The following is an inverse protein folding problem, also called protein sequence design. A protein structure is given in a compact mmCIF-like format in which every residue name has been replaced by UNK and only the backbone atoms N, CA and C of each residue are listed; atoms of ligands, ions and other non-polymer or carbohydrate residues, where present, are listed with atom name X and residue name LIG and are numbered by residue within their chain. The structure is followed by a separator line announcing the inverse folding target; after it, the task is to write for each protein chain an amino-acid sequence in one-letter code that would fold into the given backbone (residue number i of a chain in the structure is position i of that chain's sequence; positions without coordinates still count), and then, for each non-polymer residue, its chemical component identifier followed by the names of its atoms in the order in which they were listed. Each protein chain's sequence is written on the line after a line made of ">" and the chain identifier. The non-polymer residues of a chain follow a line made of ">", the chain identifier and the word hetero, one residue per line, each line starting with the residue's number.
data_IF_926158712053
#
_entry.id   IF_926158712053
#
_cell.length_a   1.000
_cell.length_b   1.000
_cell.length_c   1.000
_cell.angle_alpha   90.00
_cell.angle_beta   90.00
_cell.angle_gamma   90.00
#
_symmetry.space_group_name_H-M   'P 1'
#
loop_
_entity.id
_entity.type
_entity.pdbx_description
1 polymer ?
2 non-polymer ?
3 non-polymer ?
4 non-polymer ?
5 water ?
#
# COMPACT_ATOMS: atom_id res chain seq x y z
N UNK A 5 -8.33 -0.06 -18.89
CA UNK A 5 -8.04 1.01 -17.94
C UNK A 5 -7.81 2.35 -18.63
N UNK A 6 -8.13 3.44 -17.95
CA UNK A 6 -7.78 4.76 -18.42
C UNK A 6 -6.27 4.93 -18.36
N UNK A 7 -5.77 5.95 -19.04
CA UNK A 7 -4.35 6.25 -19.07
C UNK A 7 -3.79 6.43 -17.66
N UNK A 8 -4.50 7.19 -16.84
CA UNK A 8 -4.04 7.42 -15.47
C UNK A 8 -4.06 6.13 -14.65
N UNK A 9 -5.05 5.28 -14.87
CA UNK A 9 -5.12 4.01 -14.15
C UNK A 9 -4.04 3.04 -14.63
N UNK A 10 -3.64 3.15 -15.89
CA UNK A 10 -2.51 2.39 -16.40
C UNK A 10 -1.26 2.78 -15.63
N UNK A 11 -1.06 4.08 -15.46
CA UNK A 11 0.09 4.57 -14.73
C UNK A 11 0.04 4.02 -13.30
N UNK A 12 -1.14 4.06 -12.68
CA UNK A 12 -1.34 3.48 -11.35
C UNK A 12 -1.00 2.00 -11.32
N UNK A 13 -1.39 1.27 -12.35
CA UNK A 13 -1.09 -0.15 -12.35
C UNK A 13 0.41 -0.36 -12.50
N UNK A 14 1.07 0.54 -13.22
CA UNK A 14 2.52 0.47 -13.38
C UNK A 14 3.23 0.63 -12.04
N UNK A 15 2.83 1.67 -11.31
CA UNK A 15 3.32 1.90 -9.96
C UNK A 15 3.09 0.66 -9.10
N UNK A 16 1.89 0.10 -9.19
CA UNK A 16 1.53 -1.06 -8.38
C UNK A 16 2.43 -2.25 -8.67
N UNK A 17 2.65 -2.51 -9.95
CA UNK A 17 3.60 -3.54 -10.36
C UNK A 17 4.99 -3.26 -9.80
N UNK A 18 5.41 -2.00 -9.84
CA UNK A 18 6.74 -1.67 -9.33
C UNK A 18 6.81 -1.93 -7.83
N UNK A 19 5.78 -1.53 -7.10
CA UNK A 19 5.79 -1.71 -5.64
C UNK A 19 5.92 -3.18 -5.29
N UNK A 20 5.42 -4.04 -6.17
CA UNK A 20 5.44 -5.48 -5.95
C UNK A 20 6.66 -6.18 -6.55
N UNK A 21 7.55 -5.43 -7.18
CA UNK A 21 8.70 -6.03 -7.88
C UNK A 21 9.89 -6.32 -6.96
N UNK A 22 10.82 -7.14 -7.44
CA UNK A 22 11.95 -7.55 -6.61
C UNK A 22 12.80 -6.39 -6.11
N UNK A 23 12.93 -5.33 -6.90
CA UNK A 23 13.84 -4.25 -6.54
C UNK A 23 13.41 -3.56 -5.24
N UNK A 24 12.13 -3.64 -4.90
CA UNK A 24 11.67 -3.02 -3.67
C UNK A 24 11.28 -4.05 -2.61
N UNK A 25 11.53 -5.32 -2.88
CA UNK A 25 11.04 -6.38 -2.00
C UNK A 25 11.56 -6.27 -0.56
N UNK A 26 12.78 -5.75 -0.39
CA UNK A 26 13.39 -5.70 0.93
C UNK A 26 12.60 -4.87 1.92
N UNK A 27 11.85 -3.88 1.44
CA UNK A 27 11.02 -3.07 2.34
C UNK A 27 9.53 -3.13 2.01
N UNK A 28 9.17 -3.70 0.87
CA UNK A 28 7.76 -3.81 0.51
C UNK A 28 7.09 -5.05 1.07
N UNK A 29 7.87 -6.06 1.45
CA UNK A 29 7.28 -7.38 1.73
C UNK A 29 6.22 -7.39 2.85
N UNK A 30 6.39 -6.58 3.92
CA UNK A 30 5.33 -6.57 4.93
C UNK A 30 3.95 -6.16 4.39
N UNK A 31 3.94 -5.43 3.28
CA UNK A 31 2.73 -4.88 2.71
C UNK A 31 2.11 -5.73 1.60
N UNK A 32 2.69 -6.91 1.36
CA UNK A 32 2.24 -7.78 0.27
C UNK A 32 0.85 -8.37 0.47
N UNK A 33 0.54 -8.72 1.72
CA UNK A 33 -0.70 -9.41 2.07
C UNK A 33 -1.34 -8.78 3.30
N UNK A 34 -2.65 -9.00 3.50
CA UNK A 34 -3.35 -8.42 4.66
C UNK A 34 -2.68 -8.79 5.97
N UNK A 35 -2.58 -7.83 6.89
CA UNK A 35 -2.08 -8.14 8.22
C UNK A 35 -2.89 -9.29 8.82
N UNK A 36 -2.19 -10.33 9.27
CA UNK A 36 -2.83 -11.44 9.95
C UNK A 36 -2.62 -11.23 11.44
N UNK A 37 -3.61 -10.60 12.07
CA UNK A 37 -3.48 -10.13 13.44
C UNK A 37 -3.16 -11.26 14.40
N UNK A 38 -3.91 -12.35 14.31
CA UNK A 38 -3.69 -13.48 15.21
C UNK A 38 -2.30 -14.12 15.02
N UNK A 39 -1.88 -14.30 13.77
CA UNK A 39 -0.57 -14.89 13.48
C UNK A 39 0.58 -14.04 14.01
N UNK A 40 0.40 -12.72 14.00
CA UNK A 40 1.41 -11.80 14.50
C UNK A 40 1.22 -11.51 15.99
N UNK A 41 0.13 -12.00 16.55
CA UNK A 41 -0.15 -11.79 17.95
C UNK A 41 -0.50 -10.37 18.32
N UNK A 42 -1.03 -9.61 17.37
CA UNK A 42 -1.44 -8.23 17.64
C UNK A 42 -2.96 -8.16 17.79
N UNK A 43 -3.44 -8.63 18.93
CA UNK A 43 -4.87 -8.82 19.16
C UNK A 43 -5.66 -7.54 19.31
N UNK A 44 -4.96 -6.41 19.27
CA UNK A 44 -5.63 -5.11 19.28
C UNK A 44 -5.66 -4.45 17.91
N UNK A 45 -5.11 -5.12 16.90
CA UNK A 45 -4.93 -4.52 15.58
C UNK A 45 -6.25 -4.04 14.99
N UNK A 46 -7.27 -4.88 15.04
CA UNK A 46 -8.54 -4.54 14.41
C UNK A 46 -9.41 -3.64 15.27
N UNK A 47 -8.97 -3.39 16.50
CA UNK A 47 -9.61 -2.36 17.31
C UNK A 47 -9.02 -0.99 16.96
N UNK A 48 -7.77 -1.00 16.51
CA UNK A 48 -7.07 0.24 16.21
C UNK A 48 -7.19 0.60 14.73
N UNK A 49 -7.14 -0.42 13.88
CA UNK A 49 -7.24 -0.24 12.43
C UNK A 49 -8.61 -0.65 11.91
N UNK A 50 -9.41 0.34 11.54
CA UNK A 50 -10.78 0.08 11.10
C UNK A 50 -10.88 -0.33 9.63
N UNK A 51 -9.89 0.07 8.83
CA UNK A 51 -9.90 -0.17 7.40
C UNK A 51 -8.58 -0.72 6.91
N UNK A 52 -8.38 -2.04 7.09
CA UNK A 52 -7.14 -2.70 6.67
C UNK A 52 -6.93 -2.55 5.18
N UNK A 53 -5.68 -2.40 4.77
CA UNK A 53 -5.33 -2.36 3.35
C UNK A 53 -3.95 -2.94 3.15
N UNK A 54 -3.74 -3.50 1.96
CA UNK A 54 -2.47 -4.12 1.61
C UNK A 54 -2.38 -4.18 0.10
N UNK A 55 -1.20 -4.48 -0.43
CA UNK A 55 -0.99 -4.45 -1.87
C UNK A 55 -1.73 -5.55 -2.63
N UNK A 56 -1.93 -6.72 -2.03
CA UNK A 56 -2.68 -7.76 -2.74
C UNK A 56 -4.13 -7.33 -2.91
N UNK A 57 -4.65 -6.58 -1.95
CA UNK A 57 -6.02 -6.10 -2.06
C UNK A 57 -6.10 -5.02 -3.13
N UNK A 58 -5.10 -4.15 -3.17
CA UNK A 58 -5.03 -3.10 -4.19
C UNK A 58 -4.95 -3.75 -5.58
N UNK A 59 -4.10 -4.76 -5.71
CA UNK A 59 -3.97 -5.51 -6.95
C UNK A 59 -5.29 -6.15 -7.37
N UNK A 60 -5.98 -6.79 -6.44
CA UNK A 60 -7.26 -7.42 -6.78
C UNK A 60 -8.25 -6.36 -7.26
N UNK A 61 -8.29 -5.24 -6.56
CA UNK A 61 -9.20 -4.16 -6.93
C UNK A 61 -8.86 -3.61 -8.31
N UNK A 62 -7.57 -3.46 -8.61
CA UNK A 62 -7.15 -3.01 -9.93
C UNK A 62 -7.57 -4.01 -11.01
N UNK A 63 -7.29 -5.28 -10.78
CA UNK A 63 -7.67 -6.34 -11.72
C UNK A 63 -9.18 -6.38 -11.96
N UNK A 64 -9.95 -6.21 -10.89
CA UNK A 64 -11.41 -6.24 -10.99
C UNK A 64 -12.01 -4.93 -11.49
N UNK A 65 -11.16 -3.96 -11.82
CA UNK A 65 -11.61 -2.66 -12.31
C UNK A 65 -12.46 -1.95 -11.26
N UNK A 66 -12.13 -2.19 -10.00
CA UNK A 66 -12.82 -1.60 -8.86
C UNK A 66 -12.52 -0.10 -8.81
N UNK A 67 -11.27 0.28 -9.06
CA UNK A 67 -10.90 1.70 -9.00
C UNK A 67 -11.45 2.44 -10.20
N UNK A 68 -12.13 3.55 -9.96
CA UNK A 68 -12.65 4.32 -11.08
C UNK A 68 -11.73 5.47 -11.50
N UNK A 69 -10.78 5.84 -10.64
CA UNK A 69 -9.81 6.86 -11.01
C UNK A 69 -8.52 6.73 -10.19
N UNK A 70 -7.50 7.49 -10.58
CA UNK A 70 -6.20 7.42 -9.92
C UNK A 70 -6.31 7.80 -8.45
N UNK A 71 -7.17 8.78 -8.17
CA UNK A 71 -7.39 9.30 -6.82
C UNK A 71 -7.84 8.21 -5.85
N UNK A 72 -8.74 7.36 -6.30
CA UNK A 72 -9.27 6.31 -5.44
C UNK A 72 -8.19 5.27 -5.16
N UNK A 73 -7.38 4.97 -6.18
CA UNK A 73 -6.24 4.06 -6.05
C UNK A 73 -5.24 4.60 -5.04
N UNK A 74 -4.91 5.88 -5.16
CA UNK A 74 -3.91 6.49 -4.30
C UNK A 74 -4.37 6.51 -2.84
N UNK A 75 -5.66 6.75 -2.64
CA UNK A 75 -6.23 6.74 -1.30
C UNK A 75 -6.04 5.39 -0.62
N UNK A 76 -6.20 4.30 -1.37
CA UNK A 76 -5.97 2.98 -0.79
C UNK A 76 -4.50 2.76 -0.44
N UNK A 77 -3.60 3.10 -1.35
CA UNK A 77 -2.18 2.88 -1.10
C UNK A 77 -1.75 3.69 0.12
N UNK A 78 -2.23 4.92 0.21
CA UNK A 78 -1.89 5.78 1.33
C UNK A 78 -2.53 5.28 2.64
N UNK A 79 -3.75 4.77 2.56
CA UNK A 79 -4.41 4.16 3.71
C UNK A 79 -3.54 3.03 4.28
N UNK A 80 -3.01 2.19 3.40
CA UNK A 80 -2.12 1.11 3.80
C UNK A 80 -0.94 1.63 4.65
N UNK A 81 -0.32 2.71 4.21
CA UNK A 81 0.80 3.29 4.92
C UNK A 81 0.34 3.89 6.24
N UNK A 82 -0.77 4.61 6.20
CA UNK A 82 -1.35 5.23 7.38
C UNK A 82 -1.62 4.22 8.47
N UNK A 83 -2.15 3.07 8.09
CA UNK A 83 -2.45 2.03 9.06
C UNK A 83 -1.18 1.62 9.79
N UNK A 84 -0.10 1.52 9.03
CA UNK A 84 1.19 1.18 9.60
C UNK A 84 1.66 2.26 10.58
N UNK A 85 1.51 3.52 10.20
CA UNK A 85 1.95 4.64 11.03
C UNK A 85 1.07 4.80 12.26
N UNK A 86 -0.18 4.35 12.16
CA UNK A 86 -1.11 4.44 13.28
C UNK A 86 -0.79 3.38 14.33
N UNK A 87 -0.59 2.14 13.90
CA UNK A 87 -0.48 1.05 14.85
C UNK A 87 0.90 0.96 15.51
N UNK A 88 1.95 1.26 14.76
CA UNK A 88 3.32 1.07 15.25
C UNK A 88 3.98 2.35 15.77
N UNK A 89 4.91 2.21 16.72
CA UNK A 89 5.73 3.34 17.17
C UNK A 89 6.55 3.88 16.02
N UNK A 90 6.81 5.20 16.02
CA UNK A 90 7.46 5.88 14.89
C UNK A 90 8.86 5.36 14.60
N UNK A 91 9.49 4.72 15.58
CA UNK A 91 10.87 4.26 15.40
C UNK A 91 10.95 2.78 15.04
N UNK A 92 9.80 2.15 14.81
CA UNK A 92 9.79 0.72 14.50
C UNK A 92 10.35 0.43 13.11
N UNK A 93 11.00 -0.71 12.97
CA UNK A 93 11.51 -1.16 11.69
C UNK A 93 10.46 -1.15 10.57
N UNK A 94 9.24 -1.57 10.85
CA UNK A 94 8.28 -1.70 9.76
C UNK A 94 7.83 -0.32 9.30
N UNK A 95 7.91 0.66 10.20
CA UNK A 95 7.58 2.03 9.85
C UNK A 95 8.65 2.62 8.92
N UNK A 96 9.90 2.26 9.15
CA UNK A 96 10.98 2.70 8.27
C UNK A 96 10.76 2.14 6.87
N UNK A 97 10.32 0.89 6.80
CA UNK A 97 10.03 0.25 5.54
C UNK A 97 8.85 0.91 4.84
N UNK A 98 7.81 1.23 5.60
CA UNK A 98 6.67 1.95 5.07
C UNK A 98 7.09 3.30 4.47
N UNK A 99 7.91 4.07 5.20
CA UNK A 99 8.34 5.39 4.73
C UNK A 99 9.06 5.28 3.39
N UNK A 100 9.94 4.29 3.29
CA UNK A 100 10.72 4.09 2.07
C UNK A 100 9.83 3.71 0.90
N UNK A 101 8.92 2.76 1.13
CA UNK A 101 8.00 2.35 0.08
C UNK A 101 7.06 3.49 -0.34
N UNK A 102 6.61 4.29 0.61
CA UNK A 102 5.76 5.42 0.29
C UNK A 102 6.53 6.48 -0.49
N UNK A 103 7.83 6.58 -0.24
CA UNK A 103 8.66 7.49 -1.01
C UNK A 103 8.66 7.05 -2.48
N UNK A 104 8.83 5.75 -2.71
CA UNK A 104 8.74 5.18 -4.04
C UNK A 104 7.39 5.48 -4.67
N UNK A 105 6.33 5.24 -3.91
CA UNK A 105 5.00 5.50 -4.40
C UNK A 105 4.78 6.95 -4.78
N UNK A 106 5.06 7.84 -3.84
CA UNK A 106 4.66 9.23 -4.01
C UNK A 106 5.42 9.88 -5.16
N UNK A 107 6.70 9.59 -5.29
CA UNK A 107 7.46 10.21 -6.36
C UNK A 107 7.01 9.74 -7.74
N UNK A 108 6.62 8.48 -7.88
CA UNK A 108 6.15 8.03 -9.19
C UNK A 108 4.70 8.45 -9.42
N UNK A 109 3.89 8.46 -8.36
CA UNK A 109 2.51 8.90 -8.48
C UNK A 109 2.48 10.34 -8.99
N UNK A 110 3.46 11.13 -8.57
CA UNK A 110 3.58 12.52 -8.98
C UNK A 110 3.84 12.68 -10.47
N UNK A 111 4.30 11.61 -11.12
CA UNK A 111 4.58 11.63 -12.55
C UNK A 111 3.36 11.22 -13.37
N UNK A 112 2.21 11.20 -12.71
CA UNK A 112 0.93 10.94 -13.36
C UNK A 112 0.76 11.73 -14.65
N UNK A 113 0.47 11.03 -15.76
CA UNK A 113 0.19 11.77 -17.00
C UNK A 113 -1.12 12.53 -16.89
N UNK A 114 -1.20 13.70 -17.51
CA UNK A 114 -2.40 14.50 -17.43
C UNK A 114 -3.45 13.95 -18.38
X LIG B 1 3.97 -6.06 17.60
X LIG B 1 5.08 -5.78 16.59
X LIG B 1 4.49 -5.05 15.51
X LIG B 1 3.88 -5.72 14.40
X LIG B 1 3.87 -6.93 14.34
X LIG B 1 3.27 -4.88 13.32
X LIG B 1 1.79 -4.70 13.57
X LIG B 1 0.89 -5.74 12.90
X LIG B 1 3.57 -5.49 11.98
X LIG B 1 4.99 -5.61 11.81
X LIG B 1 3.06 -4.63 10.86
X LIG B 1 2.59 -3.33 10.88
X LIG B 1 2.26 -2.97 9.67
X LIG B 1 2.47 -3.92 8.85
X LIG B 1 2.18 -3.84 7.37
X LIG B 1 3.00 -5.10 9.47
X LIG B 1 3.43 -6.44 9.08
X LIG B 1 2.74 -7.17 8.13
X LIG B 1 3.16 -8.46 7.80
X LIG B 1 4.26 -9.06 8.39
X LIG B 1 4.71 -10.38 8.06
X LIG B 1 3.96 -11.07 7.08
X LIG B 1 4.95 -8.35 9.34
X LIG B 1 4.53 -7.05 9.68
X LIG B 1 5.45 -6.35 10.67
X LIG B 1 6.97 -6.25 10.61
X LIG B 1 7.78 -6.20 11.88
X LIG B 1 9.12 -6.11 11.80
X LIG B 1 9.78 -6.08 10.44
X LIG B 1 11.49 -5.97 10.33
X LIG B 1 9.05 -6.12 9.30
X LIG B 1 7.55 -6.22 9.39
X LIG B 1 4.35 -6.51 18.39
X LIG B 1 3.29 -6.63 17.19
X LIG B 1 3.56 -5.21 17.88
X LIG B 1 5.44 -6.62 16.27
X LIG B 1 5.78 -5.25 17.01
X LIG B 1 4.48 -4.14 15.54
X LIG B 1 3.70 -3.99 13.35
X LIG B 1 1.52 -3.81 13.25
X LIG B 1 1.63 -4.73 14.53
X LIG B 1 0.60 -5.40 12.02
X LIG B 1 0.10 -5.90 13.46
X LIG B 1 1.39 -6.57 12.78
X LIG B 1 3.15 -6.38 11.92
X LIG B 1 1.73 -4.65 7.08
X LIG B 1 3.03 -3.74 6.88
X LIG B 1 1.61 -3.06 7.19
X LIG B 1 1.95 -6.78 7.68
X LIG B 1 2.66 -8.96 7.12
X LIG B 1 4.42 -11.91 6.84
X LIG B 1 3.87 -10.51 6.29
X LIG B 1 3.07 -11.27 7.43
X LIG B 1 5.73 -8.75 9.78
X LIG B 1 7.34 -6.22 12.74
X LIG B 1 9.67 -6.08 12.61
X LIG B 1 9.49 -6.10 8.43
X LIG B 1 7.00 -6.25 8.59
X LIG C 1 -5.42 10.67 -0.77
X LIG D 1 7.40 11.50 -0.43
X LIG D 1 7.66 11.41 1.05
X LIG D 1 8.85 10.69 1.28
X LIG D 1 6.50 10.70 1.73
X LIG D 1 6.81 10.59 3.10
X LIG D 1 5.84 9.96 3.90
X LIG D 1 6.28 10.07 5.35
X LIG D 1 7.63 9.43 5.53
X LIG D 1 5.34 9.41 6.17
X LIG D 1 7.83 12.30 -0.79
X LIG D 1 6.44 11.54 -0.60
X LIG D 1 7.77 10.71 -0.87
X LIG D 1 7.74 12.31 1.42
X LIG D 1 9.06 10.74 2.14
X LIG D 1 6.39 9.81 1.35
X LIG D 1 5.68 11.21 1.62
X LIG D 1 4.98 10.40 3.78
X LIG D 1 5.77 9.02 3.65
X LIG D 1 6.32 11.01 5.60
X LIG D 1 7.54 8.46 5.49
X LIG D 1 8.00 9.68 6.39
X LIG D 1 8.23 9.73 4.82
X LIG D 1 4.52 9.70 5.97
#
# INVERSE_FOLDING_TARGET
>A
SMGKLSEQLKHCNGILKELLSKKHAAYAWPFYKPVDASALGVHDYHDIIKHPMDLSTVKRKMENRDYRDAQEFAADVRLMFSNCYKYNPPDHDVVAMARKLQDVFEFRYAKMPD
>B hetero
1 9HT CAA CAN NAS CAU OAE CBD CAO CAB CBE NAP CBC NAR NAQ CAY CAD NBF CBB CAL CAI CAX OAT CAC CAM CBA CAV CAZ CAJ CAG CAW CL CAH CAK HAA HAB HAC HAT HAU HBF HBD HAW HAV HAD HAF HAE HBE HAJ HAK HAL HAR HAO HAG HAH HAI HAS HAP HAM HAN HAQ
>C hetero
1 CL CL
>D hetero
1 DQW CAD CAB OAA CAC OAE CAF CAG CAI OAH HAG HAE HAF HAB HAA HAC HAD HAI HAH HAJ HAL HAM HAK HAN
#
